data_IF_627349185584
#
_entry.id   IF_627349185584
#
_cell.length_a   1.000
_cell.length_b   1.000
_cell.length_c   1.000
_cell.angle_alpha   90.00
_cell.angle_beta   90.00
_cell.angle_gamma   90.00
#
_symmetry.space_group_name_H-M   'P 1'
#
loop_
_entity.id
_entity.type
_entity.pdbx_description
1 polymer ?
#
# COMPACT_ATOMS: atom_id res chain seq x y z
N UNK A 1 -11.39 8.07 31.13
CA UNK A 1 -9.33 8.18 30.74
C UNK A 1 -9.85 7.25 29.69
N UNK A 2 -9.50 8.32 28.60
CA UNK A 2 -9.54 7.57 27.22
C UNK A 2 -8.29 6.90 26.88
N UNK A 3 -8.43 5.45 26.79
CA UNK A 3 -7.05 4.51 26.44
C UNK A 3 -6.02 5.62 25.74
N UNK A 4 -4.93 4.87 25.72
CA UNK A 4 -3.55 5.61 25.21
C UNK A 4 -3.70 5.22 23.60
N UNK A 5 -3.97 6.05 22.51
CA UNK A 5 -4.06 5.59 21.03
C UNK A 5 -3.37 4.55 21.27
N UNK A 6 -3.85 3.49 20.31
CA UNK A 6 -2.50 2.06 20.07
C UNK A 6 -1.48 2.68 19.21
N UNK A 7 -0.85 1.60 19.01
CA UNK A 7 0.43 2.09 18.63
C UNK A 7 0.30 1.90 17.26
N UNK A 8 -0.26 0.85 16.80
CA UNK A 8 -0.60 0.78 15.44
C UNK A 8 -1.69 1.39 14.59
N UNK A 9 -2.62 1.99 15.76
CA UNK A 9 -3.82 3.45 15.24
C UNK A 9 -2.53 4.45 14.69
N UNK A 10 -1.52 4.47 15.34
CA UNK A 10 -0.87 5.93 15.20
C UNK A 10 -0.07 5.79 14.30
N UNK A 11 0.72 4.69 13.83
CA UNK A 11 1.39 3.86 12.27
C UNK A 11 0.32 4.38 11.50
N UNK A 12 -0.66 4.06 11.64
CA UNK A 12 -1.41 3.80 10.64
C UNK A 12 -2.19 5.02 10.01
N UNK A 13 -2.63 6.20 10.98
CA UNK A 13 -3.10 7.37 10.95
C UNK A 13 -1.72 8.25 10.25
N UNK A 14 -0.57 8.13 10.32
CA UNK A 14 0.64 8.32 9.83
C UNK A 14 0.76 8.07 8.07
N UNK A 15 0.68 6.99 8.44
CA UNK A 15 0.52 6.40 6.89
C UNK A 15 -0.84 7.17 6.20
N UNK A 16 -1.43 7.00 6.62
CA UNK A 16 -2.85 7.75 5.67
C UNK A 16 -2.88 9.75 5.32
N UNK A 17 -2.39 9.87 6.48
CA UNK A 17 -1.78 11.34 6.17
C UNK A 17 -0.65 11.24 4.74
N UNK A 18 0.33 10.96 5.18
CA UNK A 18 1.28 10.76 3.76
C UNK A 18 1.07 9.93 2.82
N UNK A 19 -0.22 9.37 2.54
CA UNK A 19 -0.83 9.12 1.40
C UNK A 19 -1.50 9.63 0.88
N UNK A 20 -2.85 10.42 1.45
CA UNK A 20 -3.59 11.80 1.54
C UNK A 20 -2.62 12.75 0.85
N UNK A 21 -1.22 13.80 1.37
CA UNK A 21 -0.31 14.42 0.70
C UNK A 21 -0.06 13.94 -0.59
N UNK A 22 0.24 13.16 -0.90
CA UNK A 22 0.88 12.60 -2.23
C UNK A 22 -0.17 12.69 -3.15
N UNK A 23 -1.48 12.28 -2.97
CA UNK A 23 -2.54 12.77 -4.08
C UNK A 23 -2.89 11.64 -4.91
N UNK A 24 -1.39 11.13 -5.39
CA UNK A 24 -1.64 10.01 -6.63
C UNK A 24 -0.19 9.01 -6.34
N UNK A 25 -0.28 7.92 -6.46
CA UNK A 25 0.70 7.15 -6.67
C UNK A 25 0.92 6.09 -7.42
N UNK A 26 2.05 5.41 -7.57
CA UNK A 26 2.67 3.87 -8.60
C UNK A 26 3.06 2.96 -7.02
N UNK A 27 2.39 1.86 -6.91
CA UNK A 27 2.39 1.20 -6.13
C UNK A 27 3.76 -0.30 -6.67
N UNK A 28 4.82 -0.52 -5.98
CA UNK A 28 5.51 -1.62 -6.48
C UNK A 28 4.52 -3.04 -5.78
N UNK A 29 4.12 -3.77 -6.50
CA UNK A 29 2.98 -4.78 -6.29
C UNK A 29 3.71 -6.07 -6.36
N UNK A 30 4.20 -6.67 -5.35
CA UNK A 30 4.91 -7.84 -5.40
C UNK A 30 3.89 -9.17 -4.83
N UNK A 31 2.51 -9.03 -3.99
CA UNK A 31 1.95 -10.41 -4.11
C UNK A 31 2.32 -10.44 -2.46
N UNK A 32 3.22 -9.97 -1.65
CA UNK A 32 3.84 -10.35 -0.21
C UNK A 32 2.48 -9.27 0.07
N UNK A 33 2.39 -9.56 1.24
CA UNK A 33 1.60 -9.05 2.74
C UNK A 33 1.58 -7.80 2.85
N UNK A 34 2.94 -7.28 2.75
CA UNK A 34 3.24 -5.32 3.10
C UNK A 34 2.69 -4.88 1.64
N UNK A 35 3.64 -5.20 0.13
CA UNK A 35 2.83 -4.53 -0.79
C UNK A 35 1.48 -4.78 -1.13
N UNK A 36 0.74 -5.75 -0.73
CA UNK A 36 -0.84 -5.70 -0.45
C UNK A 36 -1.20 -4.74 0.58
N UNK A 37 -1.14 -4.97 1.77
CA UNK A 37 -1.66 -4.18 2.68
C UNK A 37 -0.79 -2.56 2.57
N UNK A 38 0.16 -1.89 1.73
CA UNK A 38 0.15 -0.87 1.69
C UNK A 38 -0.93 -0.35 0.06
N UNK A 39 -1.26 -1.07 -0.79
CA UNK A 39 -1.85 -1.44 -1.95
C UNK A 39 -3.09 -0.99 -1.51
N UNK A 40 -3.57 -1.91 -0.49
CA UNK A 40 -5.09 -1.86 -0.08
C UNK A 40 -5.04 -0.40 0.58
N UNK A 41 -4.33 0.20 1.48
CA UNK A 41 -4.39 1.32 1.95
C UNK A 41 -4.30 2.35 1.04
N UNK A 42 -3.91 2.45 -0.15
CA UNK A 42 -3.63 3.28 -0.68
C UNK A 42 -5.07 3.95 -1.50
N UNK A 43 -6.03 2.54 -2.15
CA UNK A 43 -6.78 2.61 -2.74
C UNK A 43 -7.66 3.04 -1.30
N UNK A 44 -7.83 2.81 -0.18
CA UNK A 44 -8.70 3.24 0.74
C UNK A 44 -8.30 4.97 1.01
N UNK A 45 -7.43 5.32 0.78
CA UNK A 45 -7.08 6.48 0.77
C UNK A 45 -6.92 7.56 -0.17
N UNK A 46 -7.04 7.08 -0.68
CA UNK A 46 -6.53 7.99 -2.63
C UNK A 46 -8.37 7.73 -3.69
N UNK A 47 -8.11 6.32 -3.41
CA UNK A 47 -9.32 5.75 -4.55
C UNK A 47 -8.75 5.06 -5.49
N UNK A 48 -9.39 4.07 -6.50
CA UNK A 48 -8.76 3.39 -7.53
C UNK A 48 -8.28 4.38 -8.99
N UNK A 49 -8.93 5.36 -8.82
CA UNK A 49 -8.54 6.34 -10.01
C UNK A 49 -7.23 6.59 -10.22
N UNK A 50 -6.79 6.71 -8.75
CA UNK A 50 -5.03 7.43 -8.25
C UNK A 50 -4.33 6.62 -7.80
N UNK A 51 -4.38 5.47 -7.61
CA UNK A 51 -3.39 4.57 -7.91
C UNK A 51 -3.31 3.29 -8.66
N UNK A 52 -1.91 3.41 -8.97
CA UNK A 52 -1.48 2.31 -9.94
C UNK A 52 -0.68 0.96 -9.42
N UNK A 53 -0.77 -0.37 -9.32
CA UNK A 53 -0.42 -1.34 -9.28
C UNK A 53 0.84 -1.85 -10.01
N UNK A 54 1.63 -1.57 -9.61
CA UNK A 54 2.88 -2.25 -10.80
C UNK A 54 3.60 -3.32 -10.25
N UNK A 55 3.75 -4.87 -11.26
CA UNK A 55 4.11 -5.47 -10.89
C UNK A 55 5.37 -5.80 -12.26
N UNK A 56 6.71 -6.56 -11.97
CA UNK A 56 7.73 -6.59 -12.26
C UNK A 56 7.98 -7.91 -12.91
N UNK A 57 7.53 -7.79 -14.71
CA UNK A 57 7.75 -9.04 -15.39
C UNK A 57 9.32 -9.25 -15.51
N UNK A 58 10.11 -10.14 -14.79
CA UNK A 58 11.42 -9.93 -15.38
C UNK A 58 12.14 -11.82 -15.90
N UNK A 59 12.62 -12.44 -16.56
CA UNK A 59 13.14 -13.28 -16.98
C UNK A 59 13.57 -14.17 -15.95
N UNK A 60 14.04 -13.44 -15.25
CA UNK A 60 15.13 -14.27 -13.86
C UNK A 60 13.61 -14.59 -12.37
N UNK A 61 12.56 -14.25 -12.83
CA UNK A 61 11.74 -14.96 -11.81
C UNK A 61 10.79 -15.85 -12.15
N UNK A 62 10.86 -17.20 -10.70
CA UNK A 62 9.94 -18.13 -11.32
C UNK A 62 9.04 -18.05 -12.12
N UNK A 63 8.18 -18.91 -12.83
CA UNK A 63 7.47 -18.98 -13.42
C UNK A 63 5.77 -18.50 -12.71
N UNK A 64 6.08 -19.39 -11.43
CA UNK A 64 4.71 -18.69 -10.45
C UNK A 64 4.67 -17.36 -10.04
N UNK A 65 5.97 -16.50 -10.11
CA UNK A 65 5.32 -15.25 -9.99
C UNK A 65 4.74 -14.15 -11.19
N UNK A 66 4.67 -14.86 -11.75
CA UNK A 66 4.01 -13.69 -12.71
C UNK A 66 2.12 -13.91 -12.45
N UNK A 67 1.95 -12.55 -12.68
CA UNK A 67 0.53 -11.77 -12.66
C UNK A 67 -0.25 -12.09 -13.46
#
# INVERSE_FOLDING_TARGET
>A
MKEPANELDIKRARLYAILDELGSVAVAYSGGVDSTYLLAACLKVLGPDKVLAVTADSPTYPAGEKA
#
